data_IF_380744817262
#
_entry.id   IF_380744817262
#
_cell.length_a   1.000
_cell.length_b   1.000
_cell.length_c   1.000
_cell.angle_alpha   90.00
_cell.angle_beta   90.00
_cell.angle_gamma   90.00
#
_symmetry.space_group_name_H-M   'P 1'
#
loop_
_entity.id
_entity.type
_entity.pdbx_description
1 polymer ?
#
# COMPACT_ATOMS: atom_id res chain seq x y z
N UNK A 1 11.20 -53.92 -24.69
CA UNK A 1 10.37 -53.65 -23.32
C UNK A 1 10.91 -52.64 -22.19
N UNK A 2 11.97 -53.52 -21.47
CA UNK A 2 12.82 -53.25 -20.07
C UNK A 2 13.66 -51.89 -20.49
N UNK A 3 14.11 -51.49 -21.44
CA UNK A 3 15.53 -50.60 -21.53
C UNK A 3 13.92 -49.17 -22.03
N UNK A 4 12.88 -49.45 -22.50
CA UNK A 4 12.38 -48.14 -22.71
C UNK A 4 11.72 -48.07 -20.93
N UNK A 5 11.42 -48.79 -20.31
CA UNK A 5 10.66 -48.26 -18.96
C UNK A 5 12.01 -47.98 -18.21
N UNK A 6 13.21 -48.53 -18.17
CA UNK A 6 14.19 -47.81 -17.56
C UNK A 6 14.61 -46.20 -17.79
N UNK A 7 14.31 -46.11 -19.39
CA UNK A 7 14.72 -44.39 -19.65
C UNK A 7 13.32 -43.88 -18.71
N UNK A 8 12.55 -44.08 -19.46
CA UNK A 8 11.25 -43.52 -18.55
C UNK A 8 11.42 -43.28 -16.78
N UNK A 9 11.53 -44.26 -16.28
CA UNK A 9 11.81 -44.20 -14.74
C UNK A 9 13.15 -43.06 -14.50
N UNK A 10 14.13 -43.38 -15.10
CA UNK A 10 14.95 -42.22 -15.33
C UNK A 10 14.81 -41.07 -15.62
N UNK A 11 13.90 -40.87 -16.50
CA UNK A 11 13.56 -38.82 -16.89
C UNK A 11 12.72 -38.77 -15.96
N UNK A 12 11.57 -39.40 -15.40
CA UNK A 12 10.96 -39.46 -13.93
C UNK A 12 11.93 -38.44 -12.76
N UNK A 13 12.67 -39.52 -12.61
CA UNK A 13 13.40 -39.27 -11.41
C UNK A 13 14.33 -38.06 -11.29
N UNK A 14 14.56 -37.40 -12.72
CA UNK A 14 15.62 -36.29 -13.13
C UNK A 14 14.46 -35.08 -12.85
N UNK A 15 13.20 -35.41 -13.69
CA UNK A 15 12.20 -33.89 -13.45
C UNK A 15 12.13 -33.98 -12.16
N UNK A 16 11.64 -34.64 -11.30
CA UNK A 16 11.71 -35.25 -9.69
C UNK A 16 12.85 -34.72 -9.14
N UNK A 17 14.01 -34.66 -8.86
CA UNK A 17 15.19 -33.93 -8.47
C UNK A 17 14.54 -32.94 -9.01
N UNK A 18 14.80 -31.95 -10.23
CA UNK A 18 14.63 -31.05 -10.87
C UNK A 18 13.88 -30.02 -10.07
N UNK A 19 12.82 -30.79 -9.83
CA UNK A 19 11.44 -29.73 -9.46
C UNK A 19 11.68 -29.67 -7.71
N UNK A 20 12.22 -30.85 -7.00
CA UNK A 20 12.47 -30.79 -5.23
C UNK A 20 13.58 -29.90 -5.28
N UNK A 21 14.61 -29.35 -6.48
CA UNK A 21 15.80 -28.29 -6.25
C UNK A 21 14.83 -27.00 -6.21
N UNK A 22 14.53 -27.07 -7.42
CA UNK A 22 13.86 -25.64 -7.53
C UNK A 22 12.95 -25.14 -6.19
N UNK A 23 11.98 -25.96 -5.23
CA UNK A 23 11.40 -25.63 -4.53
C UNK A 23 12.13 -25.53 -2.98
N UNK A 24 13.47 -26.64 -3.18
CA UNK A 24 14.31 -26.26 -2.21
C UNK A 24 14.67 -25.06 -2.55
N UNK A 25 15.25 -24.15 -3.82
CA UNK A 25 15.69 -23.05 -4.04
C UNK A 25 14.92 -21.89 -3.11
N UNK A 26 13.93 -21.95 -3.61
CA UNK A 26 12.62 -20.81 -3.45
C UNK A 26 12.85 -21.16 -1.93
N UNK A 27 12.19 -21.90 -1.37
CA UNK A 27 12.18 -22.20 0.16
C UNK A 27 13.40 -21.66 1.12
N UNK A 28 14.82 -22.02 0.64
CA UNK A 28 15.52 -21.43 1.06
C UNK A 28 16.12 -19.77 0.71
N UNK A 29 15.80 -19.72 -0.53
CA UNK A 29 15.67 -17.67 -0.81
C UNK A 29 15.13 -17.04 -0.03
N UNK A 30 13.69 -17.49 0.93
CA UNK A 30 12.35 -16.48 1.39
C UNK A 30 13.43 -15.85 2.66
N UNK A 31 13.14 -14.58 2.79
CA UNK A 31 13.19 -13.35 3.70
C UNK A 31 13.07 -14.81 5.16
N UNK A 32 13.77 -13.78 6.37
CA UNK A 32 13.52 -13.89 7.78
C UNK A 32 12.06 -12.91 8.14
N UNK A 33 11.32 -13.28 8.67
CA UNK A 33 10.13 -12.33 8.87
C UNK A 33 10.08 -12.28 10.22
N UNK A 34 10.69 -13.20 11.41
CA UNK A 34 10.94 -13.05 12.43
C UNK A 34 10.84 -11.92 13.08
N UNK A 35 11.97 -11.10 12.70
CA UNK A 35 12.49 -9.93 13.54
C UNK A 35 11.32 -9.04 13.59
N UNK A 36 10.19 -9.20 12.84
CA UNK A 36 9.33 -8.16 12.14
C UNK A 36 8.40 -8.27 13.98
N UNK A 37 8.39 -8.99 14.23
CA UNK A 37 7.67 -9.23 15.74
C UNK A 37 7.87 -8.14 16.41
N UNK A 38 8.82 -7.68 16.39
CA UNK A 38 9.65 -6.90 17.46
C UNK A 38 9.75 -5.56 17.26
N UNK A 39 10.75 -5.45 15.55
CA UNK A 39 11.18 -4.54 15.00
C UNK A 39 10.70 -4.33 13.71
N UNK A 40 10.65 -2.77 13.53
CA UNK A 40 9.98 -2.24 12.41
C UNK A 40 10.56 -2.24 11.50
N UNK A 41 10.47 -2.70 9.93
CA UNK A 41 11.14 -1.89 8.73
C UNK A 41 10.97 -0.93 8.23
N UNK A 42 12.77 -0.77 8.18
CA UNK A 42 13.01 0.73 7.88
C UNK A 42 13.14 0.86 6.33
N UNK A 43 13.34 0.33 5.56
CA UNK A 43 12.73 0.20 3.95
C UNK A 43 11.88 -1.17 3.57
N UNK A 44 11.41 -0.94 2.45
CA UNK A 44 10.88 -2.39 2.12
C UNK A 44 11.48 -2.32 0.37
N UNK A 45 11.29 -3.48 -0.29
CA UNK A 45 11.37 -3.74 -1.53
C UNK A 45 10.40 -2.93 -2.85
N UNK A 46 9.23 -2.02 -2.25
CA UNK A 46 8.83 -1.35 -3.02
C UNK A 46 9.07 0.03 -2.70
N UNK A 47 9.62 0.52 -1.47
CA UNK A 47 10.40 1.80 -1.14
C UNK A 47 11.49 2.07 -2.30
N UNK A 48 12.09 0.65 -1.82
CA UNK A 48 13.53 0.48 -2.99
C UNK A 48 13.20 0.64 -4.70
N UNK A 49 12.32 0.26 -4.85
CA UNK A 49 11.58 0.37 -6.03
C UNK A 49 11.50 1.68 -6.83
N UNK A 50 10.76 2.66 -5.71
CA UNK A 50 10.23 3.58 -5.91
C UNK A 50 11.46 4.67 -5.99
N UNK A 51 12.27 4.08 -5.05
CA UNK A 51 14.08 5.28 -5.52
C UNK A 51 14.62 5.37 -6.47
N UNK A 52 14.49 3.88 -7.38
CA UNK A 52 15.47 3.43 -8.08
C UNK A 52 14.52 3.80 -9.71
N UNK A 53 12.97 3.88 -9.69
CA UNK A 53 12.17 4.72 -10.85
C UNK A 53 12.82 6.04 -10.87
N UNK A 54 12.54 6.61 -9.53
CA UNK A 54 12.93 8.24 -9.44
C UNK A 54 14.19 8.52 -10.12
N UNK A 55 15.44 7.84 -9.04
CA UNK A 55 16.57 8.19 -10.07
C UNK A 55 16.81 7.73 -11.56
N UNK A 56 15.95 6.75 -12.14
CA UNK A 56 16.20 6.68 -13.38
C UNK A 56 15.53 7.93 -14.22
N UNK A 57 14.47 8.67 -13.55
CA UNK A 57 13.73 9.56 -14.37
C UNK A 57 14.75 11.11 -13.92
N UNK A 58 15.60 10.90 -13.27
CA UNK A 58 16.72 12.21 -12.63
C UNK A 58 15.79 12.86 -11.81
N UNK A 59 14.86 12.55 -11.46
CA UNK A 59 14.02 13.20 -9.99
C UNK A 59 14.35 12.52 -8.55
N UNK A 60 14.18 13.64 -7.55
CA UNK A 60 14.68 13.03 -6.04
C UNK A 60 13.29 12.80 -5.81
N UNK A 61 12.93 11.58 -5.08
CA UNK A 61 11.51 10.81 -4.46
C UNK A 61 11.63 11.40 -3.30
N UNK A 62 10.67 12.27 -2.71
CA UNK A 62 10.34 12.23 -1.46
C UNK A 62 10.41 11.23 -0.64
N UNK A 63 10.79 11.29 0.32
CA UNK A 63 10.68 9.66 1.11
C UNK A 63 10.16 10.23 2.75
N UNK A 64 8.51 10.25 3.22
CA UNK A 64 7.70 10.77 3.55
C UNK A 64 7.05 9.81 4.53
N UNK A 65 7.78 9.00 5.82
CA UNK A 65 7.42 8.30 7.05
C UNK A 65 7.24 8.46 7.95
N UNK A 66 6.21 8.28 9.02
CA UNK A 66 6.35 8.72 10.22
C UNK A 66 5.39 7.27 10.94
N UNK A 67 6.16 6.31 11.50
CA UNK A 67 5.39 5.19 12.31
C UNK A 67 4.31 5.55 13.43
N UNK A 68 3.39 5.12 13.85
CA UNK A 68 2.66 4.84 14.49
C UNK A 68 2.10 3.83 15.02
N UNK A 69 2.37 3.00 16.64
CA UNK A 69 1.51 1.89 16.67
C UNK A 69 0.02 2.08 16.80
N UNK A 70 -0.38 0.48 16.60
CA UNK A 70 -1.39 0.30 15.72
C UNK A 70 -2.50 1.26 16.61
N UNK A 71 -1.95 1.23 17.83
CA UNK A 71 -3.68 1.75 18.57
C UNK A 71 -3.77 3.34 18.55
N UNK A 72 -2.59 3.96 17.96
CA UNK A 72 -2.84 4.96 17.72
C UNK A 72 -3.45 5.46 15.89
N UNK A 73 -3.55 4.65 15.82
CA UNK A 73 -4.45 4.49 14.52
C UNK A 73 -5.57 4.69 14.49
N UNK A 74 -6.48 5.21 14.19
CA UNK A 74 -8.35 5.93 14.27
C UNK A 74 -8.57 4.33 13.80
N UNK A 75 -9.73 3.98 14.37
CA UNK A 75 -10.79 2.98 14.44
C UNK A 75 -11.46 2.42 12.43
N UNK A 76 -11.67 4.26 12.53
CA UNK A 76 -12.11 4.48 10.94
C UNK A 76 -11.23 4.00 9.60
N UNK A 77 -9.99 4.44 9.97
CA UNK A 77 -9.11 3.85 8.96
C UNK A 77 -8.98 2.49 9.09
N UNK A 78 -8.39 2.32 9.97
CA UNK A 78 -8.71 0.34 10.18
C UNK A 78 -9.51 -0.48 9.19
N UNK A 79 -10.88 0.17 9.75
CA UNK A 79 -12.10 -0.36 9.02
C UNK A 79 -12.23 -0.21 7.98
N UNK A 80 -11.77 1.08 7.35
CA UNK A 80 -11.84 1.45 6.11
C UNK A 80 -10.81 1.08 5.30
N UNK A 81 -10.34 0.48 5.55
CA UNK A 81 -8.95 -0.46 4.82
C UNK A 81 -9.31 -1.59 4.44
N UNK A 82 -9.89 -2.27 6.12
CA UNK A 82 -10.46 -3.63 5.94
C UNK A 82 -11.76 -4.10 4.98
N UNK A 83 -12.44 -3.20 5.14
CA UNK A 83 -13.81 -3.20 3.99
C UNK A 83 -13.58 -3.14 2.34
N UNK A 84 -12.26 -2.32 2.34
CA UNK A 84 -11.80 -1.75 0.93
C UNK A 84 -10.56 -2.91 0.47
N UNK A 85 -10.02 -4.21 1.05
CA UNK A 85 -8.86 -4.37 0.44
C UNK A 85 -9.53 -5.80 1.18
N UNK A 86 -9.72 -6.37 2.26
CA UNK A 86 -9.76 -7.56 2.91
C UNK A 86 -10.54 -7.44 4.24
N UNK A 87 -12.11 -7.67 3.72
CA UNK A 87 -13.06 -8.13 4.98
C UNK A 87 -13.13 -9.30 5.86
N UNK A 88 -12.44 -10.00 5.33
CA UNK A 88 -12.45 -11.72 6.14
C UNK A 88 -11.18 -11.65 6.72
N UNK A 89 -10.20 -10.42 7.13
CA UNK A 89 -8.91 -10.49 7.34
C UNK A 89 -8.62 -11.44 8.86
N UNK A 90 -9.41 -11.37 9.54
CA UNK A 90 -9.29 -11.71 10.78
C UNK A 90 -9.49 -12.92 10.94
N UNK A 91 -10.09 -13.98 9.97
CA UNK A 91 -11.33 -14.77 9.58
C UNK A 91 -9.84 -15.81 8.96
N UNK A 92 -8.97 -15.71 8.16
CA UNK A 92 -8.28 -16.42 7.19
C UNK A 92 -6.64 -16.30 7.99
N UNK A 93 -5.71 -17.37 7.53
CA UNK A 93 -4.44 -17.43 7.92
C UNK A 93 -3.65 -16.67 6.53
N UNK A 94 -3.25 -15.50 6.29
CA UNK A 94 -2.50 -15.05 4.82
C UNK A 94 -3.12 -15.37 3.42
N UNK A 95 -4.47 -16.40 3.60
CA UNK A 95 -5.33 -16.71 2.11
C UNK A 95 -5.85 -16.91 2.25
N UNK A 96 -7.31 -16.09 1.72
CA UNK A 96 -8.74 -16.44 1.80
C UNK A 96 -9.26 -17.03 0.97
N UNK A 97 -9.10 -18.50 1.27
CA UNK A 97 -9.83 -19.58 0.61
C UNK A 97 -10.81 -19.48 -0.36
N UNK A 98 -12.01 -18.41 0.40
CA UNK A 98 -13.33 -18.46 -0.29
C UNK A 98 -13.18 -17.09 -1.30
N UNK A 99 -12.52 -16.42 -1.37
CA UNK A 99 -12.51 -15.22 -2.02
C UNK A 99 -11.67 -15.78 -3.29
N UNK A 100 -10.39 -16.21 -3.05
CA UNK A 100 -9.37 -17.57 -4.29
C UNK A 100 -10.35 -18.00 -5.21
N UNK A 101 -11.50 -18.85 -4.44
CA UNK A 101 -12.21 -19.58 -5.43
C UNK A 101 -13.01 -18.63 -6.06
N UNK A 102 -13.93 -17.57 -5.71
CA UNK A 102 -14.36 -16.42 -6.13
C UNK A 102 -14.08 -16.10 -7.09
N UNK A 103 -12.39 -15.24 -6.87
CA UNK A 103 -11.57 -15.13 -8.00
C UNK A 103 -11.64 -15.93 -9.05
N UNK A 104 -11.28 -17.14 -8.83
CA UNK A 104 -10.54 -18.22 -10.15
C UNK A 104 -12.02 -18.29 -10.94
N UNK A 105 -13.19 -18.96 -10.31
CA UNK A 105 -14.47 -18.64 -11.15
C UNK A 105 -15.00 -17.49 -11.77
N UNK A 106 -14.71 -16.72 -11.31
CA UNK A 106 -15.09 -15.30 -11.91
C UNK A 106 -13.86 -14.79 -13.41
N UNK A 107 -12.64 -15.08 -13.26
CA UNK A 107 -11.30 -15.69 -14.06
C UNK A 107 -11.77 -16.00 -15.30
N UNK A 108 -12.52 -17.52 -14.95
CA UNK A 108 -13.02 -18.61 -16.07
C UNK A 108 -14.18 -17.81 -16.64
N UNK A 109 -15.35 -17.53 -16.12
CA UNK A 109 -16.50 -17.04 -16.43
C UNK A 109 -15.70 -16.14 -17.54
N UNK A 110 -14.98 -15.10 -16.97
CA UNK A 110 -15.16 -13.73 -18.06
C UNK A 110 -13.81 -14.01 -18.82
N UNK A 111 -12.94 -14.88 -19.21
CA UNK A 111 -11.75 -15.10 -19.92
C UNK A 111 -11.16 -13.92 -19.79
N UNK A 112 -11.04 -13.58 -18.60
CA UNK A 112 -9.94 -12.23 -18.03
C UNK A 112 -9.56 -12.43 -16.86
N UNK A 113 -8.41 -12.24 -15.98
CA UNK A 113 -7.78 -12.04 -14.65
C UNK A 113 -8.41 -10.88 -14.29
N UNK A 114 -9.46 -11.02 -13.55
CA UNK A 114 -10.42 -9.52 -12.41
C UNK A 114 -9.44 -9.96 -11.04
N UNK A 115 -8.99 -8.17 -11.22
CA UNK A 115 -8.29 -7.69 -10.33
C UNK A 115 -9.19 -8.27 -9.38
N UNK A 116 -9.15 -8.51 -7.86
CA UNK A 116 -9.31 -9.14 -6.34
C UNK A 116 -8.78 -10.64 -5.86
N UNK A 117 -8.97 -10.13 -4.82
CA UNK A 117 -8.36 -11.58 -4.10
C UNK A 117 -6.95 -11.77 -3.65
N UNK A 118 -6.34 -10.83 -3.49
CA UNK A 118 -5.41 -10.75 -2.53
C UNK A 118 -5.60 -10.18 -1.70
N UNK A 119 -5.22 -11.05 -0.16
CA UNK A 119 -5.31 -10.17 1.24
C UNK A 119 -4.30 -9.28 1.74
N UNK A 120 -4.42 -8.94 2.79
CA UNK A 120 -3.76 -7.68 3.72
C UNK A 120 -2.58 -8.24 3.48
N UNK A 121 -2.09 -9.51 4.02
CA UNK A 121 -1.08 -10.23 4.49
C UNK A 121 0.02 -10.69 3.40
N UNK A 122 -0.76 -10.95 2.19
CA UNK A 122 -0.17 -10.70 0.28
C UNK A 122 0.19 -9.68 0.08
N UNK A 123 -0.67 -8.35 0.35
CA UNK A 123 -0.09 -7.50 0.13
C UNK A 123 1.31 -6.54 0.84
N UNK A 124 1.19 -7.33 1.88
CA UNK A 124 2.37 -7.17 2.84
C UNK A 124 3.39 -7.72 2.51
N UNK A 125 3.71 -9.06 2.27
CA UNK A 125 4.80 -9.63 1.70
C UNK A 125 5.63 -9.12 0.53
N UNK A 126 4.40 -8.48 -0.03
CA UNK A 126 4.52 -8.52 -1.41
C UNK A 126 5.38 -7.07 -1.35
N UNK A 127 4.98 -6.03 -0.70
CA UNK A 127 5.27 -4.59 -0.65
C UNK A 127 7.10 -4.98 0.41
N UNK A 128 7.10 -5.50 1.16
CA UNK A 128 8.45 -5.56 2.24
C UNK A 128 9.46 -6.61 1.54
N UNK A 129 9.15 -7.86 0.51
CA UNK A 129 9.90 -8.18 -0.17
C UNK A 129 10.37 -8.38 -1.02
N UNK A 130 9.18 -8.37 -2.18
CA UNK A 130 8.88 -8.74 -3.51
C UNK A 130 8.65 -7.63 -5.18
N UNK A 131 9.43 -7.80 -5.99
CA UNK A 131 8.82 -6.60 -6.94
C UNK A 131 7.72 -6.62 -7.48
N UNK A 132 6.99 -5.71 -7.91
CA UNK A 132 6.04 -5.88 -8.77
C UNK A 132 5.67 -6.90 -9.86
N UNK A 133 6.77 -7.22 -10.55
CA UNK A 133 6.37 -8.40 -11.86
C UNK A 133 5.08 -9.34 -11.73
N UNK A 134 4.91 -9.71 -12.94
CA UNK A 134 3.92 -10.46 -12.73
C UNK A 134 4.15 -11.74 -13.29
N UNK A 135 5.06 -12.41 -12.57
CA UNK A 135 5.54 -13.31 -12.21
C UNK A 135 5.03 -14.66 -11.45
N UNK A 136 5.19 -15.66 -12.00
CA UNK A 136 3.81 -17.41 -11.04
C UNK A 136 5.04 -17.61 -9.86
N UNK A 137 6.43 -17.78 -10.14
CA UNK A 137 7.18 -18.17 -9.39
C UNK A 137 7.28 -16.48 -8.49
N UNK A 138 7.39 -15.10 -8.12
CA UNK A 138 6.93 -14.09 -7.95
C UNK A 138 5.45 -14.45 -6.58
N UNK A 139 4.51 -14.81 -7.11
CA UNK A 139 3.22 -15.41 -6.42
C UNK A 139 3.29 -16.47 -5.57
N UNK A 140 4.18 -17.33 -5.84
CA UNK A 140 4.19 -18.35 -4.90
C UNK A 140 4.74 -17.85 -3.59
N UNK A 141 6.29 -17.23 -4.13
CA UNK A 141 6.75 -16.42 -2.84
C UNK A 141 6.29 -16.16 -1.95
N UNK A 142 5.25 -14.69 -2.44
CA UNK A 142 4.23 -14.24 -2.06
C UNK A 142 3.06 -14.74 -1.47
N UNK A 143 2.56 -15.93 -1.40
CA UNK A 143 1.85 -17.14 -0.49
C UNK A 143 2.85 -17.49 0.68
N UNK A 144 3.66 -18.22 -0.20
CA UNK A 144 5.24 -18.77 1.41
C UNK A 144 4.95 -17.58 2.38
N UNK A 145 5.59 -16.44 1.99
CA UNK A 145 5.91 -15.26 2.75
C UNK A 145 4.61 -14.91 3.66
N UNK A 146 3.29 -14.93 3.05
CA UNK A 146 2.12 -14.42 3.81
C UNK A 146 1.99 -15.59 4.86
N UNK A 147 2.07 -17.21 4.50
CA UNK A 147 1.65 -17.82 5.45
C UNK A 147 3.06 -17.96 6.68
N UNK A 148 4.06 -17.63 6.31
CA UNK A 148 5.46 -17.62 7.30
C UNK A 148 4.81 -15.87 8.39
N UNK A 149 4.49 -14.53 8.16
CA UNK A 149 4.01 -13.74 8.44
C UNK A 149 3.20 -14.24 9.30
N UNK A 150 1.95 -14.76 8.89
CA UNK A 150 0.74 -15.28 9.55
C UNK A 150 1.34 -16.52 10.90
N UNK A 151 2.54 -16.91 10.52
CA UNK A 151 2.67 -18.10 11.42
C UNK A 151 3.95 -17.33 13.00
N UNK A 152 4.06 -16.19 12.47
CA UNK A 152 5.20 -15.59 13.76
C UNK A 152 4.72 -14.51 13.89
N UNK A 153 3.74 -13.53 13.37
CA UNK A 153 3.18 -12.39 14.18
C UNK A 153 1.75 -12.56 14.33
N UNK A 154 1.64 -11.94 15.25
CA UNK A 154 -0.19 -11.06 15.24
C UNK A 154 -0.41 -10.65 14.74
N UNK A 155 -2.04 -10.58 14.05
CA UNK A 155 -2.62 -10.26 12.52
C UNK A 155 -2.59 -8.66 13.37
N UNK A 156 -3.09 -8.42 14.69
CA UNK A 156 -2.75 -6.69 14.78
C UNK A 156 -1.42 -6.40 14.17
N UNK A 157 -0.17 -7.07 14.42
CA UNK A 157 0.80 -6.66 14.21
C UNK A 157 1.14 -6.81 12.47
N UNK A 158 0.69 -7.34 12.00
CA UNK A 158 0.77 -7.66 10.52
C UNK A 158 -0.42 -6.08 9.88
N UNK A 159 -1.53 -6.12 10.54
CA UNK A 159 -1.82 -5.33 10.11
C UNK A 159 -1.45 -3.58 10.58
N UNK A 160 -0.60 -3.28 11.51
CA UNK A 160 0.11 -2.18 12.14
C UNK A 160 1.35 -2.32 10.68
N UNK A 161 1.73 -3.31 10.83
CA UNK A 161 3.22 -2.98 10.02
C UNK A 161 2.85 -2.72 8.54
N UNK A 162 1.54 -3.29 7.97
CA UNK A 162 0.99 -3.08 6.63
C UNK A 162 0.90 -0.91 6.74
N UNK A 163 -0.32 -1.17 7.28
CA UNK A 163 -0.49 0.28 7.60
C UNK A 163 0.53 1.52 7.46
N UNK A 164 1.59 0.85 8.05
CA UNK A 164 2.87 1.48 8.57
C UNK A 164 3.64 1.82 7.07
N UNK A 165 3.68 0.52 6.14
CA UNK A 165 4.67 0.76 5.00
C UNK A 165 4.08 0.79 3.58
N UNK A 166 2.92 0.82 3.50
CA UNK A 166 2.21 0.66 2.34
C UNK A 166 2.56 2.53 1.68
N UNK A 167 2.86 2.28 0.53
CA UNK A 167 1.93 3.55 -0.37
C UNK A 167 0.70 4.26 -0.87
N UNK A 168 1.01 5.67 -0.18
CA UNK A 168 -0.41 6.26 -0.20
C UNK A 168 -0.50 7.29 -1.07
N UNK A 169 1.04 7.82 -2.01
CA UNK A 169 0.69 8.49 -2.26
C UNK A 169 2.59 8.70 -3.19
N UNK A 170 2.87 9.73 -4.29
CA UNK A 170 4.27 9.29 -4.73
C UNK A 170 5.21 10.00 -3.24
N UNK A 171 5.95 9.18 -2.98
CA UNK A 171 6.55 9.12 -1.92
C UNK A 171 6.47 9.20 -0.78
N UNK A 172 5.17 9.33 -0.05
CA UNK A 172 4.08 9.26 1.07
C UNK A 172 4.28 7.59 1.36
N UNK A 173 4.66 7.38 2.55
CA UNK A 173 4.65 5.82 3.26
C UNK A 173 3.76 6.00 4.57
N UNK A 174 2.80 4.77 4.48
CA UNK A 174 2.15 5.12 6.20
C UNK A 174 1.06 5.66 6.43
N UNK A 175 0.54 5.33 7.45
CA UNK A 175 -1.00 6.19 7.37
C UNK A 175 -0.58 7.29 7.98
N UNK A 176 -0.01 7.80 8.96
CA UNK A 176 0.64 9.05 9.39
C UNK A 176 1.28 10.26 8.66
N UNK A 177 1.98 9.69 7.64
CA UNK A 177 2.04 10.45 6.63
C UNK A 177 1.15 11.33 5.93
N UNK A 178 0.96 9.82 5.10
CA UNK A 178 -0.83 10.04 4.70
C UNK A 178 -1.52 11.28 5.37
N UNK A 179 -2.25 11.17 6.14
CA UNK A 179 -3.06 11.78 7.10
C UNK A 179 -2.57 13.39 6.97
N UNK A 180 -1.51 13.09 7.55
CA UNK A 180 -0.75 14.76 7.72
C UNK A 180 -0.35 15.67 6.04
N UNK A 181 -0.02 14.32 5.28
CA UNK A 181 0.14 15.13 3.92
C UNK A 181 -1.01 15.58 3.30
N UNK A 182 -2.47 15.02 3.72
CA UNK A 182 -3.41 15.10 2.98
C UNK A 182 -4.50 16.19 3.43
N UNK A 183 -4.49 15.95 5.00
CA UNK A 183 -5.56 16.32 5.70
C UNK A 183 -5.11 17.40 6.53
N UNK A 184 -3.69 17.73 6.47
CA UNK A 184 -3.36 18.37 8.04
C UNK A 184 -3.55 17.82 8.96
N UNK A 185 -3.84 16.54 9.35
CA UNK A 185 -4.39 15.44 11.03
C UNK A 185 -3.37 14.41 11.39
N UNK A 186 -3.49 13.75 12.24
CA UNK A 186 -2.96 12.58 12.74
C UNK A 186 -4.00 11.59 12.27
N UNK A 187 -3.07 10.02 11.96
CA UNK A 187 -3.53 8.73 11.46
C UNK A 187 -4.56 8.31 12.33
N UNK A 188 -4.62 8.87 14.10
CA UNK A 188 -5.36 8.90 15.24
C UNK A 188 -6.49 9.48 14.71
N UNK A 189 -6.58 11.07 14.47
CA UNK A 189 -7.82 12.00 14.31
C UNK A 189 -8.48 11.91 12.92
N UNK A 190 -8.26 10.58 12.10
CA UNK A 190 -8.73 10.66 10.81
C UNK A 190 -10.58 10.21 11.04
N UNK A 191 -11.13 11.07 10.16
CA UNK A 191 -12.92 10.87 10.35
C UNK A 191 -13.32 9.47 9.35
N UNK A 192 -14.50 9.17 9.49
CA UNK A 192 -15.13 7.83 8.45
C UNK A 192 -14.59 8.74 7.38
N UNK A 193 -14.78 9.74 6.56
CA UNK A 193 -14.66 10.30 5.25
C UNK A 193 -13.49 10.35 4.49
N UNK A 194 -12.62 11.00 5.61
CA UNK A 194 -11.37 10.57 5.18
C UNK A 194 -10.53 9.41 5.34
N UNK A 195 -11.04 8.34 6.27
CA UNK A 195 -10.42 7.17 6.02
C UNK A 195 -10.63 6.36 4.47
N UNK A 196 -11.98 6.80 4.49
CA UNK A 196 -12.51 5.94 3.46
C UNK A 196 -12.29 6.47 1.95
N UNK A 197 -11.66 7.86 1.77
CA UNK A 197 -10.78 8.32 0.71
C UNK A 197 -9.66 7.62 0.78
N UNK A 198 -8.50 7.47 1.83
CA UNK A 198 -7.49 7.16 1.93
C UNK A 198 -7.51 5.57 1.51
N UNK A 199 -8.61 4.46 2.17
CA UNK A 199 -8.62 3.04 1.53
C UNK A 199 -8.61 3.63 0.47
N UNK A 200 -9.88 4.28 -0.54
CA UNK A 200 -10.31 4.12 -1.58
C UNK A 200 -8.71 4.53 -2.90
N UNK A 201 -7.94 5.01 -1.97
CA UNK A 201 -6.45 5.39 -2.75
C UNK A 201 -5.41 4.43 -3.17
N UNK A 202 -5.71 3.59 -2.49
CA UNK A 202 -4.52 2.71 -1.78
C UNK A 202 -4.67 1.17 -3.56
N UNK A 203 -6.02 1.27 -4.37
CA UNK A 203 -5.49 0.66 -5.16
C UNK A 203 -4.63 1.34 -6.31
N UNK A 204 -4.21 2.57 -6.32
CA UNK A 204 -3.36 3.78 -7.24
C UNK A 204 -3.61 4.47 -6.05
N UNK A 205 -1.93 4.94 -5.31
CA UNK A 205 -1.68 5.85 -4.76
C UNK A 205 -1.44 7.21 -5.10
N UNK A 206 -0.71 6.44 -6.64
CA UNK A 206 0.27 7.80 -7.08
C UNK A 206 -1.07 8.36 -8.09
N UNK A 207 -2.22 7.81 -8.90
CA UNK A 207 -3.17 8.28 -9.06
C UNK A 207 -4.48 8.98 -8.80
N UNK A 208 -4.84 8.26 -7.49
CA UNK A 208 -5.61 9.34 -6.37
C UNK A 208 -5.12 9.55 -5.42
N UNK A 209 -5.47 11.09 -5.73
CA UNK A 209 -5.08 11.90 -4.18
C UNK A 209 -6.47 12.08 -3.54
N UNK A 210 -6.39 11.89 -2.10
CA UNK A 210 -7.34 11.91 -1.31
C UNK A 210 -7.50 13.57 -1.17
N UNK A 211 -6.49 14.32 -0.99
CA UNK A 211 -6.49 15.36 -0.83
C UNK A 211 -7.64 16.48 -2.15
N UNK A 212 -7.55 16.25 -3.45
CA UNK A 212 -8.11 15.94 -4.32
C UNK A 212 -8.84 15.05 -5.26
N UNK A 213 -9.81 14.58 -4.63
CA UNK A 213 -10.52 13.37 -5.25
C UNK A 213 -11.88 13.27 -6.48
N UNK A 214 -11.03 12.62 -7.69
CA UNK A 214 -11.90 12.53 -8.93
C UNK A 214 -12.84 11.67 -8.62
N UNK A 215 -13.56 11.76 -9.78
CA UNK A 215 -15.10 11.39 -9.46
C UNK A 215 -14.94 9.54 -9.38
N UNK A 216 -14.07 9.10 -9.53
CA UNK A 216 -13.35 7.53 -9.07
C UNK A 216 -13.45 7.65 -8.08
N UNK A 217 -12.78 8.02 -7.23
CA UNK A 217 -12.35 7.94 -6.00
C UNK A 217 -13.38 8.14 -5.22
N UNK A 218 -14.13 9.15 -5.29
CA UNK A 218 -15.55 9.72 -4.85
C UNK A 218 -16.53 8.76 -4.74
N UNK A 219 -16.40 8.04 -5.57
CA UNK A 219 -17.88 6.57 -5.89
C UNK A 219 -16.85 5.52 -5.22
N UNK A 220 -15.90 5.56 -5.06
CA UNK A 220 -14.80 4.40 -4.09
C UNK A 220 -15.33 4.74 -2.39
N UNK A 221 -15.28 5.79 -2.51
CA UNK A 221 -15.32 6.67 -0.96
C UNK A 221 -16.57 6.15 -0.32
N UNK A 222 -17.42 6.41 -0.83
CA UNK A 222 -19.00 6.10 -0.78
C UNK A 222 -19.42 4.67 -0.97
N UNK A 223 -18.37 3.95 -1.76
CA UNK A 223 -18.82 2.32 -1.67
C UNK A 223 -18.60 1.94 0.03
N UNK A 224 -17.15 2.14 0.51
CA UNK A 224 -16.14 1.97 1.23
C UNK A 224 -16.75 2.46 2.59
N UNK A 225 -17.57 3.64 3.03
CA UNK A 225 -18.46 3.95 3.72
C UNK A 225 -20.15 3.62 4.26
N UNK A 226 -20.68 3.15 2.89
CA UNK A 226 -21.18 2.24 3.00
C UNK A 226 -20.97 0.88 3.52
N UNK A 227 -20.19 0.33 3.34
CA UNK A 227 -19.32 -1.01 3.95
C UNK A 227 -18.75 -0.84 5.25
N UNK A 228 -18.61 0.30 5.96
CA UNK A 228 -18.47 0.95 7.33
C UNK A 228 -19.48 0.37 8.31
N UNK A 229 -20.61 0.93 7.54
CA UNK A 229 -21.66 1.18 8.83
C UNK A 229 -22.13 -0.75 8.98
N UNK A 230 -21.88 -1.26 7.91
CA UNK A 230 -22.58 -2.99 8.21
C UNK A 230 -21.16 -3.78 8.30
N UNK A 231 -19.76 -3.17 8.70
CA UNK A 231 -19.19 -4.18 9.18
C UNK A 231 -18.60 -4.16 10.53
N UNK A 232 -18.71 -5.52 10.96
CA UNK A 232 -18.52 -6.07 12.81
C UNK A 232 -17.43 -6.43 12.61
N UNK A 233 -16.77 -5.72 13.65
CA UNK A 233 -15.38 -6.74 13.76
C UNK A 233 -15.19 -7.86 14.74
N UNK A 234 -14.42 -8.52 14.37
CA UNK A 234 -14.59 -9.72 15.43
C UNK A 234 -14.45 -9.14 16.84
N UNK A 235 -15.59 -9.74 18.05
CA UNK A 235 -15.12 -9.11 19.53
C UNK A 235 -14.07 -9.66 19.98
N UNK A 236 -13.35 -11.03 19.30
CA UNK A 236 -11.94 -11.06 20.23
C UNK A 236 -10.86 -11.30 18.72
N UNK A 237 -10.05 -10.70 18.99
CA UNK A 237 -8.94 -10.73 17.91
C UNK A 237 -8.54 -12.05 18.48
N UNK A 238 -8.49 -13.21 17.70
CA UNK A 238 -7.09 -14.25 18.08
C UNK A 238 -6.21 -14.12 18.25
N UNK A 239 -5.67 -14.18 19.71
CA UNK A 239 -4.10 -14.21 20.24
C UNK A 239 -3.72 -15.33 20.06
N UNK A 240 -3.31 -15.48 19.03
CA UNK A 240 -1.79 -16.06 18.59
C UNK A 240 -0.97 -15.88 19.57
N UNK A 241 -0.60 -16.74 20.29
CA UNK A 241 0.43 -15.99 21.50
C UNK A 241 1.32 -17.23 21.07
N UNK A 242 1.92 -16.54 20.14
CA UNK A 242 3.49 -16.86 19.41
C UNK A 242 4.46 -15.77 19.90
N UNK A 243 4.96 -15.70 20.68
CA UNK A 243 6.19 -15.24 21.70
C UNK A 243 5.59 -14.35 22.68
N UNK A 244 6.68 -13.74 23.51
CA UNK A 244 7.00 -13.18 24.56
C UNK A 244 5.87 -12.01 23.98
N UNK A 245 5.01 -11.16 24.35
CA UNK A 245 4.45 -10.04 24.21
C UNK A 245 5.35 -8.96 25.35
N UNK A 246 5.99 -8.12 24.38
CA UNK A 246 6.46 -6.87 25.17
C UNK A 246 5.60 -6.42 26.15
N UNK A 247 6.03 -6.87 27.80
CA UNK A 247 5.53 -6.16 28.67
C UNK A 247 5.07 -4.99 29.02
N UNK A 248 4.04 -4.82 29.33
CA UNK A 248 3.27 -3.34 28.96
C UNK A 248 3.74 -2.78 30.84
N UNK A 249 5.11 -2.57 30.93
CA UNK A 249 5.66 -2.16 31.89
C UNK A 249 5.08 -0.59 31.75
N UNK A 250 4.27 -0.30 32.48
CA UNK A 250 3.74 1.60 33.33
C UNK A 250 4.98 1.77 33.10
N UNK A 251 5.99 2.25 32.73
CA UNK A 251 6.69 3.64 33.30
C UNK A 251 5.99 4.67 33.29
N UNK A 252 5.36 5.10 34.19
CA UNK A 252 4.59 6.26 34.05
C UNK A 252 6.17 7.14 34.17
N UNK A 253 6.39 7.34 32.65
CA UNK A 253 7.63 8.48 33.01
C UNK A 253 7.11 9.89 33.02
N UNK A 254 7.24 10.47 34.08
CA UNK A 254 6.90 11.45 34.61
C UNK A 254 7.41 12.49 33.37
N UNK A 255 6.16 13.17 32.60
CA UNK A 255 6.40 14.76 31.85
C UNK A 255 7.94 15.32 32.75
N UNK A 256 8.85 15.57 31.49
CA UNK A 256 9.76 16.64 32.16
C UNK A 256 9.05 17.94 32.13
N UNK A 257 9.68 18.88 33.12
CA UNK A 257 8.84 20.21 32.69
C UNK A 257 9.28 21.12 32.02
N UNK A 258 7.95 21.79 31.81
CA UNK A 258 7.91 22.45 30.32
C UNK A 258 9.14 23.73 30.77
N UNK A 259 10.22 22.97 29.66
CA UNK A 259 11.31 24.22 29.46
C UNK A 259 10.66 25.06 28.33
N UNK A 260 10.38 26.32 28.50
CA UNK A 260 9.79 27.56 27.81
C UNK A 260 10.74 27.76 26.99
N UNK A 261 10.97 26.97 25.63
CA UNK A 261 11.62 27.36 24.33
C UNK A 261 11.06 28.67 24.15
N UNK A 262 12.37 29.66 24.54
CA UNK A 262 11.99 30.92 23.76
C UNK A 262 12.20 31.15 22.36
N UNK A 263 11.21 30.93 21.23
CA UNK A 263 11.55 31.41 20.20
C UNK A 263 11.54 32.50 19.70
N UNK A 264 12.68 32.98 19.11
CA UNK A 264 12.80 34.92 19.10
C UNK A 264 11.83 34.74 18.08
N UNK A 265 10.70 36.20 17.66
CA UNK A 265 10.22 36.12 16.70
C UNK A 265 10.71 36.15 15.68
N UNK A 266 9.92 35.60 14.65
CA UNK A 266 10.49 35.32 13.11
C UNK A 266 9.66 36.58 12.73
N UNK A 267 10.62 37.93 11.60
CA UNK A 267 10.08 38.83 11.49
C UNK A 267 9.62 38.09 10.06
N UNK A 268 8.33 38.48 10.08
CA UNK A 268 8.16 38.86 8.36
C UNK A 268 8.39 39.92 7.73
N UNK A 269 9.40 39.51 6.99
CA UNK A 269 9.47 40.32 5.97
C UNK A 269 8.64 40.76 4.77
N UNK A 270 7.53 41.76 4.91
CA UNK A 270 6.85 42.02 3.88
C UNK A 270 7.07 42.97 2.96
N UNK A 271 8.35 42.11 1.82
CA UNK A 271 8.29 42.46 0.47
C UNK A 271 6.91 42.25 -0.24
N UNK A 272 6.21 43.15 -1.24
CA UNK A 272 4.80 43.15 -1.67
C UNK A 272 5.54 42.63 -2.67
N UNK A 273 4.80 41.28 -3.21
CA UNK A 273 4.93 40.40 -4.33
C UNK A 273 5.28 41.38 -5.86
N UNK A 274 5.29 41.20 -6.92
CA UNK A 274 5.38 41.49 -7.71
C UNK A 274 4.19 41.12 -8.28
N UNK A 275 3.36 42.76 -9.48
CA UNK A 275 2.26 42.64 -9.61
C UNK A 275 2.41 41.54 -11.00
N UNK A 276 1.28 40.86 -10.81
CA UNK A 276 0.76 39.76 -12.44
C UNK A 276 0.71 40.46 -13.61
N UNK A 277 1.30 40.33 -14.36
CA UNK A 277 0.94 40.42 -15.65
C UNK A 277 -0.67 40.92 -15.89
N UNK A 278 -0.72 41.85 -16.62
CA UNK A 278 -2.25 42.38 -17.15
C UNK A 278 -2.35 41.02 -18.51
N UNK A 279 -3.46 40.50 -18.54
CA UNK A 279 -3.87 40.08 -19.76
C UNK A 279 -3.95 41.05 -21.15
N UNK A 280 -3.27 40.01 -21.91
CA UNK A 280 -3.14 40.67 -23.67
C UNK A 280 -4.23 41.15 -24.04
N UNK A 281 -4.86 42.03 -24.33
CA UNK A 281 -6.25 41.99 -25.16
C UNK A 281 -6.40 41.09 -26.35
N UNK A 282 -7.29 41.29 -26.74
CA UNK A 282 -7.32 40.51 -28.36
C UNK A 282 -6.78 41.22 -29.19
N UNK A 283 -6.20 40.70 -30.32
CA UNK A 283 -6.28 41.62 -31.35
C UNK A 283 -7.00 41.35 -32.33
N UNK A 284 -7.73 42.45 -33.06
CA UNK A 284 -8.77 42.85 -33.81
C UNK A 284 -8.54 41.95 -35.28
N UNK A 285 -9.20 41.26 -35.71
CA UNK A 285 -8.88 40.78 -37.24
C UNK A 285 -8.71 41.61 -38.28
N UNK A 286 -7.47 41.56 -39.23
CA UNK A 286 -7.23 42.54 -39.72
C UNK A 286 -8.07 42.44 -41.08
N UNK A 287 -8.38 43.62 -41.47
CA UNK A 287 -9.38 42.92 -42.87
C UNK A 287 -8.53 43.10 -44.39
N UNK A 288 -9.48 42.23 -45.15
CA UNK A 288 -8.53 41.32 -46.36
C UNK A 288 -8.53 42.89 -47.30
N UNK A 289 -7.52 42.99 -47.97
CA UNK A 289 -6.99 44.15 -49.28
C UNK A 289 -8.16 43.67 -50.15
N UNK A 290 -8.55 44.56 -50.70
CA UNK A 290 -9.41 44.49 -51.99
C UNK A 290 -8.32 44.06 -53.46
N UNK A 291 -8.55 42.95 -54.11
CA UNK A 291 -8.09 42.42 -54.86
C UNK A 291 -8.25 43.34 -56.55
N UNK A 292 -7.60 43.63 -57.27
CA UNK A 292 -7.78 44.26 -58.08
C UNK A 292 -7.60 43.43 -59.64
N UNK A 293 -8.36 43.97 -60.01
CA UNK A 293 -8.87 42.66 -61.63
C UNK A 293 -7.89 43.15 -62.68
N UNK A 294 -7.10 41.90 -63.26
CA UNK A 294 -6.51 41.85 -64.01
C UNK A 294 -7.61 41.77 -65.33
N UNK A 295 -7.51 42.94 -66.34
CA UNK A 295 -8.35 42.63 -67.93
C UNK A 295 -7.20 42.63 -68.43
N UNK A 296 -7.88 41.67 -69.92
CA UNK A 296 -7.15 40.90 -70.71
C UNK A 296 -6.44 40.55 -71.76
#
# INVERSE_FOLDING_TARGET
MKTVGRLLVRGAGIVAAIVFAFFAYVYLTLPDVRSLATTNPKTTAFMQLREREAAQEGRQLRHYQVWVPYTRISPNLKRAVLVAEDDAFWQHEGIDMEQLKISIRNDIERGKAVRGGSTITQQLAKNLYLSPSRDPVRKLRELIIARRLEAELSKSRIFEIYLNVIEWGDGIWGAEAAARSYFGTSAASLGPEEAALLAGAIINPRMYSPAHPNTRLLRRQRIILSRMGSYVPPTTVPVVNNGPQPSDTNEEEAAPPNDELNVPPISVDTTPAPAEPKPAEPSEPSEPEPTTPTQP
#
